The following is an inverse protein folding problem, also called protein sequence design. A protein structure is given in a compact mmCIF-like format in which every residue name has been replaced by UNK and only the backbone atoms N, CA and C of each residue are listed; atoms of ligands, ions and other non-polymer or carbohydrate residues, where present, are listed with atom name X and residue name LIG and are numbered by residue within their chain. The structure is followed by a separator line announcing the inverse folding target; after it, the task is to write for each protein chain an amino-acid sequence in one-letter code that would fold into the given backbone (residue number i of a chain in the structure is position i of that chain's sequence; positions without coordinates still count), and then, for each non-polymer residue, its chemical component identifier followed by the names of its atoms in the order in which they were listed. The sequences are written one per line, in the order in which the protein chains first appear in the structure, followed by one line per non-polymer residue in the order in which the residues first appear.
data_IF_610817795161
#
_entry.id   IF_610817795161
#
_cell.length_a   1.000
_cell.length_b   1.000
_cell.length_c   1.000
_cell.angle_alpha   90.00
_cell.angle_beta   90.00
_cell.angle_gamma   90.00
#
_symmetry.space_group_name_H-M   'P 1'
#
loop_
_entity.id
_entity.type
_entity.pdbx_description
1 polymer ?
#
# COMPACT_ATOMS: atom_id res chain seq x y z
N UNK A 1 -2.81 -1.66 16.80
CA UNK A 1 -1.97 -1.96 15.55
C UNK A 1 -1.94 -0.67 15.29
N UNK A 2 -2.27 -0.10 14.78
CA UNK A 2 -2.65 1.59 14.59
C UNK A 2 -1.05 2.85 15.32
N UNK A 3 -1.12 2.29 16.79
CA UNK A 3 -0.42 3.14 18.01
C UNK A 3 1.38 2.37 17.46
N UNK A 4 1.08 1.38 17.43
CA UNK A 4 2.28 0.52 17.59
C UNK A 4 3.22 1.08 16.47
N UNK A 5 2.18 0.61 14.87
CA UNK A 5 2.81 1.27 13.93
C UNK A 5 3.65 2.90 13.80
N UNK A 6 2.83 3.82 14.37
CA UNK A 6 3.08 4.98 14.57
C UNK A 6 4.36 5.30 16.10
N UNK A 7 4.05 4.52 16.80
CA UNK A 7 5.23 4.26 17.69
C UNK A 7 6.66 3.85 17.19
N UNK A 8 6.67 3.44 16.24
CA UNK A 8 7.94 2.78 15.46
C UNK A 8 8.39 3.44 14.16
N UNK A 9 7.54 4.85 13.97
CA UNK A 9 8.07 5.85 13.22
C UNK A 9 8.71 6.83 14.04
N UNK A 10 9.60 6.46 14.52
CA UNK A 10 10.45 7.53 15.00
C UNK A 10 10.25 8.83 14.22
N UNK A 11 10.24 9.71 15.51
CA UNK A 11 10.59 11.32 15.09
C UNK A 11 12.23 11.63 14.23
N UNK A 12 12.81 11.30 13.39
CA UNK A 12 13.88 11.51 12.96
C UNK A 12 13.85 11.69 11.31
N UNK A 13 13.90 12.73 10.54
CA UNK A 13 14.23 13.24 9.51
C UNK A 13 13.68 12.70 8.34
N UNK A 14 12.88 13.85 7.70
CA UNK A 14 11.83 13.79 6.33
C UNK A 14 12.06 12.25 5.60
N UNK A 15 12.02 11.45 6.09
CA UNK A 15 12.25 9.83 5.34
C UNK A 15 10.52 9.61 5.36
N UNK A 16 10.18 9.54 4.03
CA UNK A 16 8.37 9.29 3.79
C UNK A 16 8.81 7.26 4.45
N UNK A 17 8.06 7.02 4.81
CA UNK A 17 8.10 5.94 5.69
C UNK A 17 6.98 5.14 4.87
N UNK A 18 6.68 4.13 4.24
CA UNK A 18 5.76 3.62 3.45
C UNK A 18 5.41 1.95 3.89
N UNK A 19 4.15 2.23 4.95
CA UNK A 19 4.15 0.83 5.49
C UNK A 19 2.86 0.11 5.29
N UNK A 20 3.00 -1.48 4.43
CA UNK A 20 1.77 -1.91 4.16
C UNK A 20 0.90 -2.77 5.36
N UNK A 21 -0.09 -2.61 5.66
CA UNK A 21 -1.41 -2.82 6.44
C UNK A 21 -1.56 -4.02 6.15
N UNK A 22 -2.31 -3.99 4.97
CA UNK A 22 -3.09 -5.19 4.29
C UNK A 22 -3.08 -5.32 2.90
N UNK A 23 -3.35 -6.35 2.36
CA UNK A 23 -3.18 -6.31 1.01
C UNK A 23 -5.40 -7.84 0.48
N UNK A 24 -5.28 -7.56 -0.47
CA UNK A 24 -6.18 -8.65 -1.21
C UNK A 24 -5.53 -8.56 -2.76
N UNK A 25 -6.01 -10.07 -3.39
CA UNK A 25 -4.99 -10.28 -4.63
C UNK A 25 -6.28 -11.14 -5.16
N UNK A 26 -6.24 -10.86 -6.43
CA UNK A 26 -7.02 -11.23 -7.85
C UNK A 26 -6.37 -12.01 -8.89
N UNK A 27 -6.23 -13.48 -9.29
CA UNK A 27 -5.62 -14.12 -10.32
C UNK A 27 -6.41 -13.41 -11.39
N UNK A 28 -5.70 -13.36 -12.55
CA UNK A 28 -6.26 -12.77 -13.79
C UNK A 28 -4.99 -13.01 -14.90
N UNK A 29 -4.32 -13.25 -16.09
CA UNK A 29 -2.76 -13.06 -16.73
C UNK A 29 -1.87 -12.11 -16.03
N UNK A 30 -1.54 -13.01 -15.09
CA UNK A 30 -0.59 -12.38 -13.87
C UNK A 30 -1.36 -12.56 -12.61
N UNK A 31 -1.11 -11.29 -11.89
CA UNK A 31 -2.07 -11.22 -10.45
C UNK A 31 -1.99 -9.59 -9.89
N UNK A 32 -3.26 -9.39 -9.61
CA UNK A 32 -3.16 -8.03 -9.17
C UNK A 32 -3.16 -7.66 -7.57
N UNK A 33 -2.45 -7.10 -7.36
CA UNK A 33 -2.78 -7.10 -5.58
C UNK A 33 -3.35 -5.35 -5.77
N UNK A 34 -4.39 -5.61 -4.59
CA UNK A 34 -4.84 -4.16 -3.69
C UNK A 34 -4.04 -3.80 -1.83
N UNK A 35 -3.29 -3.07 -2.08
CA UNK A 35 -2.74 -2.94 -1.08
C UNK A 35 -2.90 -1.57 -0.46
N UNK A 36 -3.25 -1.58 0.82
CA UNK A 36 -3.51 -0.92 1.40
C UNK A 36 -1.62 -0.26 2.21
N UNK A 37 -1.09 0.94 2.41
CA UNK A 37 0.05 1.44 2.30
C UNK A 37 -0.16 2.79 3.47
N UNK A 38 -0.01 2.61 5.02
CA UNK A 38 0.18 3.52 5.77
C UNK A 38 1.06 4.99 5.49
N UNK A 39 1.19 5.99 5.55
CA UNK A 39 2.34 7.28 4.93
C UNK A 39 3.18 7.48 6.55
N UNK A 40 4.17 7.07 7.16
CA UNK A 40 5.08 7.10 7.82
C UNK A 40 5.31 8.73 8.07
N UNK A 41 5.17 9.77 8.86
CA UNK A 41 5.95 11.11 8.90
C UNK A 41 5.31 11.91 9.19
N UNK A 42 5.26 13.17 8.18
CA UNK A 42 4.79 14.40 7.96
C UNK A 42 3.45 14.37 7.70
N UNK A 43 2.88 13.19 7.01
CA UNK A 43 1.58 12.76 6.49
C UNK A 43 0.74 11.86 7.24
N UNK A 44 0.90 12.06 8.59
CA UNK A 44 0.38 10.85 9.55
C UNK A 44 -0.84 10.65 9.87
N UNK A 45 -1.80 9.64 9.87
CA UNK A 45 -2.81 9.44 10.03
C UNK A 45 -3.48 9.18 8.01
N UNK A 46 -2.79 9.25 6.96
CA UNK A 46 -2.76 9.22 5.95
C UNK A 46 -2.46 8.19 5.57
N UNK A 47 -3.57 7.39 4.50
CA UNK A 47 -3.09 5.97 3.55
C UNK A 47 -3.36 6.07 2.29
N UNK A 48 -2.39 5.49 1.55
CA UNK A 48 -2.75 5.20 0.08
C UNK A 48 -3.24 3.88 -0.09
N UNK A 49 -4.63 3.50 -1.29
CA UNK A 49 -4.69 2.05 -1.67
C UNK A 49 -3.77 2.03 -3.07
N UNK A 50 -3.44 1.31 -3.51
CA UNK A 50 -2.31 0.94 -4.61
C UNK A 50 -3.06 -0.43 -5.14
N UNK A 51 -3.19 -0.14 -6.52
CA UNK A 51 -3.28 -1.43 -7.11
C UNK A 51 -2.05 -1.98 -7.92
N UNK A 52 -1.44 -2.85 -7.70
CA UNK A 52 0.10 -3.41 -8.54
C UNK A 52 -0.24 -4.66 -9.58
N UNK A 53 0.02 -4.66 -10.70
CA UNK A 53 0.02 -5.59 -11.48
C UNK A 53 0.74 -6.39 -11.36
N UNK A 54 1.12 -7.75 -10.88
CA UNK A 54 2.26 -8.78 -11.54
C UNK A 54 2.17 -9.33 -12.47
N UNK A 55 2.98 -9.07 -13.54
CA UNK A 55 2.73 -10.04 -15.06
C UNK A 55 3.01 -11.54 -14.42
N UNK A 56 2.54 -12.41 -15.47
CA UNK A 56 3.05 -13.94 -15.37
C UNK A 56 4.76 -14.30 -15.30
N UNK A 57 5.22 -15.33 -14.75
CA UNK A 57 6.35 -15.83 -14.39
C UNK A 57 6.86 -15.74 -15.96
N UNK A 58 6.59 -16.35 -16.50
CA UNK A 58 6.98 -16.57 -18.17
C UNK A 58 7.16 -15.18 -18.71
N UNK A 59 6.40 -13.97 -18.37
CA UNK A 59 6.71 -12.98 -18.79
C UNK A 59 7.93 -11.74 -18.02
N UNK A 60 8.47 -11.98 -17.00
CA UNK A 60 9.65 -11.54 -16.53
C UNK A 60 8.74 -11.17 -14.90
N UNK A 61 7.49 -11.26 -14.48
CA UNK A 61 7.13 -11.42 -13.19
C UNK A 61 7.07 -9.95 -12.84
N UNK A 62 6.90 -8.87 -14.19
CA UNK A 62 7.22 -7.03 -13.42
C UNK A 62 6.08 -6.85 -12.66
N UNK A 63 6.13 -5.89 -11.99
CA UNK A 63 5.12 -5.27 -11.11
C UNK A 63 5.09 -3.94 -11.92
N UNK A 64 3.93 -3.45 -11.65
CA UNK A 64 3.36 -2.49 -11.96
C UNK A 64 2.28 -1.47 -11.71
N UNK A 65 2.49 -0.23 -10.94
CA UNK A 65 1.41 0.26 -10.16
C UNK A 65 0.41 0.28 -11.45
N UNK A 66 -0.97 0.43 -11.54
CA UNK A 66 -1.96 0.31 -12.23
C UNK A 66 -2.96 1.48 -11.83
N UNK A 67 -3.26 1.82 -10.55
CA UNK A 67 -3.63 2.73 -10.21
C UNK A 67 -3.63 3.32 -8.80
N UNK A 68 -3.97 3.91 -8.42
CA UNK A 68 -3.75 4.17 -6.62
C UNK A 68 -5.25 5.35 -6.52
N UNK A 69 -5.97 5.53 -4.91
CA UNK A 69 -6.34 6.70 -4.73
C UNK A 69 -5.54 6.83 -3.17
N UNK A 70 -6.25 8.41 -3.13
CA UNK A 70 -5.25 9.12 -2.61
C UNK A 70 -5.90 10.48 -2.31
N UNK A 71 -6.45 10.58 -0.71
CA UNK A 71 -5.46 10.59 0.29
C UNK A 71 -7.05 9.23 1.09
N UNK A 72 -6.25 8.23 1.58
CA UNK A 72 -7.19 7.26 2.23
C UNK A 72 -6.96 7.19 3.99
N UNK A 73 -7.90 7.03 4.76
CA UNK A 73 -7.23 7.39 6.02
C UNK A 73 -7.49 5.83 6.39
N UNK A 74 -6.65 5.80 7.83
CA UNK A 74 -6.01 3.74 8.46
C UNK A 74 -7.19 3.64 8.67
N UNK A 75 -8.99 3.87 9.14
CA UNK A 75 -9.96 3.48 9.50
C UNK A 75 -10.73 2.99 8.04
N UNK A 76 -10.32 3.44 7.25
CA UNK A 76 -11.25 3.28 5.15
C UNK A 76 -10.88 1.53 5.35
N UNK A 77 -11.83 0.52 4.87
CA UNK A 77 -11.48 -0.78 4.03
C UNK A 77 -10.71 -0.51 3.27
N UNK A 78 -10.09 -1.90 2.60
CA UNK A 78 -9.35 -1.82 1.56
C UNK A 78 -10.42 -2.82 0.61
N UNK A 79 -10.90 -2.28 -0.16
CA UNK A 79 -11.67 -2.53 -1.25
C UNK A 79 -11.32 -2.52 -2.70
N UNK A 80 -11.13 -3.93 -3.42
CA UNK A 80 -10.85 -3.63 -5.02
C UNK A 80 -11.72 -2.56 -5.99
N UNK A 81 -10.93 -2.32 -6.30
CA UNK A 81 -10.89 -0.96 -7.65
C UNK A 81 -10.48 -1.06 -8.71
#
# INVERSE_FOLDING_TARGET
MRKQIEDNVVNGSDSKVYIPLVYSSQIVNGTNYVVKVFLGGRDDGVCVHAKVHQALACSGGKLTLSRFQFPKTFDEPLNPF
#
